data_IF_353803750381
#
_entry.id   IF_353803750381
#
_cell.length_a   1.000
_cell.length_b   1.000
_cell.length_c   1.000
_cell.angle_alpha   90.00
_cell.angle_beta   90.00
_cell.angle_gamma   90.00
#
_symmetry.space_group_name_H-M   'P 1'
#
loop_
_entity.id
_entity.type
_entity.pdbx_description
1 polymer ?
#
# COMPACT_ATOMS: atom_id res chain seq x y z
N UNK A 1 1.91 35.92 -37.78
CA UNK A 1 0.99 35.17 -37.14
C UNK A 1 1.66 33.91 -36.31
N UNK A 2 1.98 34.14 -34.85
CA UNK A 2 2.49 33.35 -33.97
C UNK A 2 1.24 32.43 -33.40
N UNK A 3 1.45 30.92 -33.69
CA UNK A 3 0.83 29.89 -33.86
C UNK A 3 1.21 29.59 -32.21
N UNK A 4 -0.12 29.44 -31.26
CA UNK A 4 -0.50 28.93 -30.04
C UNK A 4 0.44 27.66 -29.44
N UNK A 5 1.47 27.28 -29.16
CA UNK A 5 1.46 26.22 -28.29
C UNK A 5 0.57 26.12 -26.81
N UNK A 6 -0.13 24.94 -27.10
CA UNK A 6 -1.30 24.76 -26.17
C UNK A 6 -0.74 24.16 -24.75
N UNK A 7 -0.72 24.06 -23.77
CA UNK A 7 -0.53 23.88 -22.44
C UNK A 7 -0.99 22.57 -22.41
N UNK A 8 -0.27 21.39 -22.17
CA UNK A 8 0.32 20.12 -20.90
C UNK A 8 -1.19 19.78 -20.81
N UNK A 9 -1.17 17.90 -21.30
CA UNK A 9 -2.00 16.90 -20.99
C UNK A 9 -2.10 16.40 -19.41
N UNK A 10 -0.68 16.91 -18.50
CA UNK A 10 0.04 16.25 -17.27
C UNK A 10 -0.77 16.99 -16.42
N UNK A 11 -1.61 18.33 -16.31
CA UNK A 11 -2.17 18.90 -15.42
C UNK A 11 -3.64 17.97 -14.56
N UNK A 12 -4.64 17.32 -16.20
CA UNK A 12 -5.81 16.50 -15.60
C UNK A 12 -5.35 15.13 -14.68
N UNK A 13 -3.91 14.24 -14.82
CA UNK A 13 -3.69 13.37 -15.03
C UNK A 13 -2.78 13.70 -12.99
N UNK A 14 -2.84 14.71 -12.79
CA UNK A 14 -2.40 14.92 -11.58
C UNK A 14 -4.01 15.41 -10.48
N UNK A 15 -4.56 16.19 -11.17
CA UNK A 15 -6.13 16.21 -10.66
C UNK A 15 -7.04 15.13 -10.52
N UNK A 16 -6.67 13.99 -11.15
CA UNK A 16 -7.54 12.41 -11.36
C UNK A 16 -6.69 12.04 -10.37
N UNK A 17 -5.03 11.98 -9.95
CA UNK A 17 -4.49 11.04 -8.51
C UNK A 17 -4.98 11.72 -7.67
N UNK A 18 -5.36 13.08 -7.56
CA UNK A 18 -5.66 13.94 -5.80
C UNK A 18 -6.71 13.09 -5.70
N UNK A 19 -7.66 13.61 -6.65
CA UNK A 19 -9.09 13.29 -6.18
C UNK A 19 -9.47 11.71 -5.96
N UNK A 20 -8.95 10.52 -6.80
CA UNK A 20 -9.15 9.60 -6.04
C UNK A 20 -8.57 9.32 -4.70
N UNK A 21 -7.28 10.04 -4.51
CA UNK A 21 -6.26 10.04 -3.03
C UNK A 21 -8.01 10.40 -1.99
N UNK A 22 -8.36 11.54 -2.28
CA UNK A 22 -9.46 11.70 -1.14
C UNK A 22 -10.63 11.13 -1.32
N UNK A 23 -11.15 11.11 -2.45
CA UNK A 23 -12.30 9.67 -2.58
C UNK A 23 -12.20 8.49 -1.84
N UNK A 24 -11.02 8.39 -1.60
CA UNK A 24 -10.58 7.03 -1.10
C UNK A 24 -10.53 6.92 0.29
N UNK A 25 -10.02 8.20 0.75
CA UNK A 25 -9.76 8.53 2.31
C UNK A 25 -11.47 9.04 2.48
N UNK A 26 -12.14 9.85 1.79
CA UNK A 26 -13.93 10.08 2.49
C UNK A 26 -14.68 8.79 2.73
N UNK A 27 -14.69 7.75 1.59
CA UNK A 27 -14.87 6.28 1.98
C UNK A 27 -14.57 5.60 3.23
N UNK A 28 -12.93 5.76 3.55
CA UNK A 28 -12.87 5.40 4.77
C UNK A 28 -13.05 5.84 6.22
N UNK A 29 -13.62 6.71 5.41
CA UNK A 29 -13.90 7.62 7.25
C UNK A 29 -12.03 8.26 7.73
N UNK A 30 -11.73 9.00 6.68
CA UNK A 30 -10.40 9.33 7.14
C UNK A 30 -9.34 8.62 7.56
N UNK A 31 -9.41 7.53 7.64
CA UNK A 31 -8.49 6.41 8.08
C UNK A 31 -7.50 6.46 7.16
N UNK A 32 -6.49 6.58 7.23
CA UNK A 32 -5.21 6.75 6.00
C UNK A 32 -4.61 5.19 6.37
N UNK A 33 -5.43 4.04 6.52
CA UNK A 33 -5.15 2.42 6.58
C UNK A 33 -4.85 1.92 5.13
N UNK A 34 -4.31 0.58 4.87
CA UNK A 34 -5.16 -0.37 4.68
C UNK A 34 -6.24 -0.96 5.17
N UNK A 35 -7.15 -1.06 3.76
CA UNK A 35 -8.73 -1.53 4.21
C UNK A 35 -8.60 -3.28 4.49
N UNK A 36 -7.40 -3.83 4.08
CA UNK A 36 -7.21 -5.43 3.65
C UNK A 36 -6.74 -5.37 5.58
N UNK A 37 -5.37 -4.86 5.75
CA UNK A 37 -4.86 -4.82 6.63
C UNK A 37 -4.47 -3.92 8.02
N UNK A 38 -5.10 -2.84 8.03
CA UNK A 38 -5.27 -1.95 8.55
C UNK A 38 -3.99 -1.11 9.26
N UNK A 39 -2.94 -1.81 8.59
CA UNK A 39 -1.88 -0.77 8.40
C UNK A 39 -1.87 0.50 8.29
N UNK A 40 -1.05 1.40 8.96
CA UNK A 40 -0.80 2.54 7.96
C UNK A 40 0.26 2.56 7.17
N UNK A 41 0.29 3.61 6.24
CA UNK A 41 1.55 4.35 5.48
C UNK A 41 3.09 3.83 6.13
N UNK A 42 3.30 4.05 7.51
CA UNK A 42 4.37 4.44 8.12
C UNK A 42 4.56 2.87 8.27
N UNK A 43 4.26 2.17 8.85
CA UNK A 43 4.07 0.61 9.34
C UNK A 43 4.71 -0.22 8.00
N UNK A 44 3.40 0.00 6.96
CA UNK A 44 4.06 -0.31 5.47
C UNK A 44 5.70 0.40 5.46
N UNK A 45 5.89 1.40 5.48
CA UNK A 45 7.15 1.52 4.75
C UNK A 45 8.18 0.80 5.72
N UNK A 46 7.93 0.63 6.97
CA UNK A 46 9.09 -0.14 8.41
C UNK A 46 9.05 -1.92 7.32
N UNK A 47 7.62 -2.21 7.27
CA UNK A 47 7.89 -3.68 6.76
C UNK A 47 8.71 -4.32 5.51
N UNK A 48 9.41 -2.56 4.85
CA UNK A 48 10.16 -2.65 3.52
C UNK A 48 11.71 -2.01 3.88
N UNK A 49 11.60 -2.07 5.63
CA UNK A 49 13.16 -1.57 5.93
C UNK A 49 13.33 -0.54 5.10
N UNK A 50 12.21 0.50 5.42
CA UNK A 50 12.22 2.20 5.32
C UNK A 50 11.64 2.89 6.48
N UNK A 51 11.72 3.85 6.78
CA UNK A 51 11.80 4.95 8.10
C UNK A 51 10.24 5.19 7.36
N UNK A 52 9.39 6.06 8.05
CA UNK A 52 8.34 7.14 7.50
C UNK A 52 8.71 8.12 6.53
N UNK A 53 9.51 8.73 6.84
CA UNK A 53 10.11 10.25 5.77
C UNK A 53 10.84 9.31 4.49
N UNK A 54 10.08 7.74 4.28
CA UNK A 54 10.93 7.18 2.69
C UNK A 54 12.35 6.88 2.78
N UNK A 55 13.27 7.11 3.89
CA UNK A 55 14.52 6.67 3.53
C UNK A 55 14.66 5.06 4.16
N UNK A 56 15.44 4.40 3.33
CA UNK A 56 16.18 3.14 4.06
C UNK A 56 17.04 3.23 4.87
N UNK A 57 16.29 2.08 5.87
CA UNK A 57 16.76 1.69 7.57
C UNK A 57 18.53 0.98 7.21
N UNK A 58 18.18 0.12 6.02
CA UNK A 58 19.60 -0.59 6.09
C UNK A 58 20.53 -1.09 4.63
N UNK A 59 19.73 0.26 3.26
CA UNK A 59 19.90 -0.11 2.18
C UNK A 59 21.68 0.20 1.34
N UNK A 60 22.72 0.01 2.71
CA UNK A 60 23.84 -0.05 2.44
C UNK A 60 24.50 -1.00 2.01
N UNK A 61 24.08 -2.37 3.21
CA UNK A 61 24.12 -3.60 3.67
C UNK A 61 23.43 -4.50 2.21
N UNK A 62 22.66 -3.97 1.55
CA UNK A 62 22.02 -4.49 0.62
C UNK A 62 21.96 -3.83 -1.20
N UNK A 63 23.30 -3.17 -0.94
CA UNK A 63 23.48 -2.27 -2.35
C UNK A 63 22.45 -2.19 -2.73
N UNK A 64 21.26 -1.13 -1.84
CA UNK A 64 20.36 -0.66 -2.81
C UNK A 64 20.36 1.41 -2.36
N UNK A 65 21.37 1.52 -3.01
CA UNK A 65 21.60 2.60 -3.13
C UNK A 65 21.08 3.76 -3.63
N UNK A 66 19.94 4.45 -3.47
CA UNK A 66 18.82 5.29 -4.40
C UNK A 66 17.53 5.14 -4.39
N UNK A 67 16.78 4.12 -3.75
CA UNK A 67 15.80 3.88 -3.30
C UNK A 67 15.24 5.05 -2.49
N UNK A 68 14.23 6.41 -2.66
CA UNK A 68 13.43 6.74 -1.96
C UNK A 68 11.82 6.27 -2.47
N UNK A 69 11.41 6.08 -1.43
CA UNK A 69 9.91 5.92 -1.21
C UNK A 69 8.80 7.41 -1.06
N UNK A 70 8.55 7.87 -1.95
CA UNK A 70 7.26 8.64 -1.52
C UNK A 70 6.02 7.95 -0.66
N UNK A 71 5.12 8.97 -0.11
CA UNK A 71 3.99 8.68 0.55
C UNK A 71 3.12 7.69 -0.57
N UNK A 72 3.07 8.19 -1.53
CA UNK A 72 1.71 7.48 -2.49
C UNK A 72 2.43 5.84 -3.25
N UNK A 73 3.56 5.97 -2.81
CA UNK A 73 4.82 4.32 -3.46
C UNK A 73 4.01 3.10 -3.07
N UNK A 74 3.64 2.97 -1.59
CA UNK A 74 3.22 2.24 -0.56
C UNK A 74 1.78 1.63 -0.26
N UNK A 75 0.67 2.99 -0.89
CA UNK A 75 -0.50 2.86 -1.09
C UNK A 75 -1.38 2.64 -2.29
N UNK A 76 -1.82 2.26 -2.32
CA UNK A 76 -3.01 2.43 -3.50
C UNK A 76 -4.25 2.84 -2.91
N UNK A 77 -4.70 4.42 -3.90
CA UNK A 77 -5.96 5.02 -3.36
C UNK A 77 -6.66 4.44 -4.78
N UNK A 78 -5.95 3.81 -5.59
CA UNK A 78 -7.21 3.56 -7.14
C UNK A 78 -8.65 3.27 -6.82
N UNK A 79 -8.75 2.08 -5.94
CA UNK A 79 -9.70 1.08 -5.95
C UNK A 79 -10.82 2.05 -4.70
N UNK A 80 -11.65 1.25 -4.56
CA UNK A 80 -12.98 1.57 -3.56
C UNK A 80 -12.27 2.23 -1.94
N UNK A 81 -11.30 1.20 -1.85
CA UNK A 81 -10.93 1.60 -0.60
C UNK A 81 -9.21 1.78 -0.73
N UNK A 82 -8.06 2.14 0.17
CA UNK A 82 -7.37 2.03 -0.18
C UNK A 82 -6.01 1.01 0.40
N UNK A 83 -5.66 0.29 -0.38
CA UNK A 83 -5.13 -0.90 0.06
C UNK A 83 -3.16 -0.68 -0.07
N UNK A 84 -2.47 -1.10 0.37
CA UNK A 84 -1.02 -1.35 0.34
C UNK A 84 -0.10 -2.15 -0.33
N UNK A 85 1.05 -1.73 -0.58
CA UNK A 85 1.95 -2.71 -1.36
C UNK A 85 1.87 -4.11 -1.15
N UNK A 86 2.32 -4.56 0.11
CA UNK A 86 1.85 -5.97 0.56
C UNK A 86 0.96 -6.79 0.23
N UNK A 87 -0.33 -6.36 1.34
CA UNK A 87 -1.73 -6.65 0.75
C UNK A 87 -1.79 -6.98 -1.18
N UNK A 88 -1.15 -6.19 -2.07
CA UNK A 88 -1.41 -6.03 -3.24
C UNK A 88 -0.43 -7.05 -3.79
N UNK A 89 0.76 -7.01 -3.45
CA UNK A 89 1.75 -8.37 -3.76
C UNK A 89 1.43 -9.83 -3.73
N UNK A 90 0.77 -10.20 -2.19
CA UNK A 90 0.56 -11.04 -1.93
C UNK A 90 -1.05 -11.70 -2.85
N UNK A 91 -1.76 -10.88 -2.92
CA UNK A 91 -2.82 -10.74 -3.90
C UNK A 91 -2.18 -11.37 -4.93
N UNK A 92 -1.34 -10.41 -5.87
CA UNK A 92 -1.62 -11.07 -7.10
C UNK A 92 -0.25 -12.31 -7.58
N UNK A 93 0.58 -12.39 -5.67
CA UNK A 93 0.89 -13.47 -6.24
C UNK A 93 0.38 -14.53 -5.95
N UNK A 94 -1.14 -15.04 -5.27
CA UNK A 94 -2.20 -15.74 -5.70
C UNK A 94 -2.47 -15.81 -6.54
N UNK A 95 -2.76 -15.02 -7.61
CA UNK A 95 -3.57 -15.09 -8.77
C UNK A 95 -2.77 -15.51 -9.69
N UNK A 96 -1.66 -15.04 -9.84
CA UNK A 96 -0.33 -15.58 -10.56
C UNK A 96 -0.16 -16.78 -10.51
N UNK A 97 -0.35 -17.54 -9.37
CA UNK A 97 0.25 -18.58 -9.08
C UNK A 97 -0.60 -19.90 -9.70
N UNK A 98 -1.76 -19.75 -9.89
CA UNK A 98 -2.72 -19.79 -10.49
C UNK A 98 -3.51 -20.90 -9.30
N UNK A 99 -2.95 -20.62 -8.11
CA UNK A 99 -3.82 -21.05 -6.63
C UNK A 99 -5.04 -20.46 -6.74
N UNK A 100 -6.17 -20.70 -7.02
CA UNK A 100 -7.56 -20.82 -7.33
C UNK A 100 -8.18 -20.97 -6.19
N UNK A 101 -7.87 -22.15 -5.24
CA UNK A 101 -8.36 -22.82 -3.72
C UNK A 101 -8.13 -21.86 -2.40
N UNK A 102 -6.66 -21.92 -2.53
CA UNK A 102 -6.02 -21.16 -1.62
C UNK A 102 -5.96 -19.55 -1.82
N UNK A 103 -6.57 -18.79 -2.98
CA UNK A 103 -6.70 -17.42 -3.32
C UNK A 103 -8.86 -16.99 -2.54
N UNK A 104 -9.27 -17.85 -3.27
CA UNK A 104 -11.07 -18.10 -2.98
C UNK A 104 -11.27 -18.26 -1.12
N UNK A 105 -10.35 -19.41 -0.53
CA UNK A 105 -10.70 -19.57 1.25
C UNK A 105 -9.66 -18.22 1.58
N UNK A 106 -8.95 -17.61 0.76
CA UNK A 106 -8.27 -16.75 1.62
C UNK A 106 -9.49 -15.44 1.61
N UNK A 107 -10.09 -15.14 0.45
CA UNK A 107 -10.91 -13.70 -0.03
C UNK A 107 -12.41 -14.06 1.22
N UNK A 108 -12.25 -15.26 1.50
CA UNK A 108 -13.72 -15.47 2.66
C UNK A 108 -13.06 -15.78 3.82
N UNK A 109 -11.91 -16.09 4.18
CA UNK A 109 -11.40 -15.32 5.31
C UNK A 109 -11.50 -13.82 5.97
N UNK A 110 -10.99 -13.12 4.57
CA UNK A 110 -10.85 -11.40 5.12
C UNK A 110 -12.26 -11.21 4.70
N UNK A 111 -13.43 -11.90 4.66
CA UNK A 111 -14.81 -11.09 4.40
C UNK A 111 -15.47 -11.42 5.87
N UNK A 112 -15.58 -12.79 6.07
CA UNK A 112 -16.27 -13.27 7.28
C UNK A 112 -15.06 -13.50 8.85
N UNK A 113 -14.30 -13.40 8.34
CA UNK A 113 -13.21 -13.67 9.83
C UNK A 113 -12.16 -12.48 10.09
N UNK A 114 -12.27 -11.41 9.31
CA UNK A 114 -11.25 -10.09 9.27
C UNK A 114 -10.96 -10.14 10.61
N UNK A 115 -11.08 -10.25 11.23
CA UNK A 115 -10.71 -9.88 13.18
C UNK A 115 -10.01 -11.02 13.42
N UNK A 116 -9.88 -11.66 13.08
CA UNK A 116 -9.07 -13.34 13.43
C UNK A 116 -7.70 -13.62 12.91
N UNK A 117 -7.63 -12.46 11.53
CA UNK A 117 -6.50 -12.35 10.71
C UNK A 117 -5.10 -11.92 11.43
N UNK A 118 -5.93 -11.48 12.17
CA UNK A 118 -4.30 -10.40 12.99
C UNK A 118 -4.20 -11.36 13.94
N UNK A 119 -2.59 -11.21 14.79
CA UNK A 119 -2.50 -11.53 16.49
C UNK A 119 -3.20 -9.87 17.31
N UNK A 120 -3.75 -10.30 17.84
CA UNK A 120 -4.33 -9.96 18.94
C UNK A 120 -3.49 -8.70 18.66
N UNK A 121 -3.49 -7.57 19.62
CA UNK A 121 -2.84 -6.36 20.20
C UNK A 121 -1.53 -6.41 21.04
N UNK A 122 -2.15 -7.61 21.82
CA UNK A 122 -1.23 -8.29 22.80
C UNK A 122 -0.13 -8.93 22.29
N UNK A 123 -0.27 -9.65 20.78
CA UNK A 123 0.79 -10.75 20.32
C UNK A 123 2.18 -10.09 21.28
N UNK A 124 3.10 -10.99 21.85
CA UNK A 124 4.50 -10.32 21.74
C UNK A 124 5.09 -10.28 20.55
N UNK A 125 6.01 -9.00 20.57
CA UNK A 125 6.91 -8.69 19.58
C UNK A 125 7.49 -9.98 19.08
N UNK A 126 7.54 -10.31 17.96
CA UNK A 126 8.63 -11.32 17.48
C UNK A 126 9.83 -10.92 18.20
N UNK A 127 10.41 -12.15 18.65
CA UNK A 127 11.54 -11.98 19.45
C UNK A 127 12.59 -11.85 18.34
N UNK A 128 13.13 -10.74 18.12
CA UNK A 128 14.00 -10.51 17.05
C UNK A 128 15.65 -11.09 17.72
N UNK A 129 15.57 -12.11 17.50
CA UNK A 129 16.85 -12.47 18.13
C UNK A 129 18.23 -12.62 17.33
N UNK A 130 18.84 -11.26 17.42
CA UNK A 130 20.02 -10.82 17.09
C UNK A 130 20.14 -9.90 18.57
#
# INVERSE_FOLDING_TARGET
MASSSAPRSDTMSLDRTFQQYFAALDRAGHGDRCFVCRRTPAEVKQFFGFREDGTPIDAARYGIEDVVLDRLDIMSYGGARPVCAVCQLNLDALLLSGDRDALHELLQEMEEQRDKLWPADDAPAPDDGV
#
